data_IF_970249347987
#
_entry.id   IF_970249347987
#
_cell.length_a   1.000
_cell.length_b   1.000
_cell.length_c   1.000
_cell.angle_alpha   90.00
_cell.angle_beta   90.00
_cell.angle_gamma   90.00
#
_symmetry.space_group_name_H-M   'P 1'
#
loop_
_entity.id
_entity.type
_entity.pdbx_description
1 polymer ?
#
# COMPACT_ATOMS: atom_id res chain seq x y z
N UNK A 1 -4.22 1.72 -15.96
CA UNK A 1 -4.90 1.96 -16.89
C UNK A 1 -4.00 2.23 -18.19
N UNK A 2 -2.92 3.15 -18.15
CA UNK A 2 -2.34 3.15 -19.87
C UNK A 2 -1.54 2.30 -20.06
N UNK A 3 -1.15 1.46 -18.64
CA UNK A 3 0.01 0.29 -19.09
C UNK A 3 -0.90 -1.11 -19.91
N UNK A 4 -2.68 -0.83 -19.35
CA UNK A 4 -3.02 -2.31 -20.08
C UNK A 4 -3.35 -1.84 -21.64
N UNK A 5 -3.97 -0.78 -21.60
CA UNK A 5 -4.09 0.08 -23.43
C UNK A 5 -2.71 0.02 -24.12
N UNK A 6 -1.39 -0.24 -23.37
CA UNK A 6 -0.54 0.08 -24.43
C UNK A 6 0.02 -1.01 -24.45
N UNK A 7 -0.58 -2.10 -23.88
CA UNK A 7 -0.30 -3.65 -24.50
C UNK A 7 -0.58 -4.46 -25.48
N UNK A 8 -1.86 -3.50 -25.83
CA UNK A 8 -2.74 -4.03 -26.70
C UNK A 8 -3.66 -5.57 -27.13
N UNK A 9 -3.22 -5.98 -25.35
CA UNK A 9 -4.47 -7.03 -24.52
C UNK A 9 -5.85 -6.66 -25.06
N UNK A 10 -6.39 -7.34 -24.79
CA UNK A 10 -8.26 -7.20 -24.81
C UNK A 10 -8.38 -7.36 -23.24
N UNK A 11 -7.74 -8.70 -23.01
CA UNK A 11 -8.31 -9.34 -21.53
C UNK A 11 -6.69 -10.11 -20.60
N UNK A 12 -6.98 -9.94 -19.17
CA UNK A 12 -6.29 -10.16 -18.32
C UNK A 12 -5.96 -9.80 -17.35
N UNK A 13 -4.72 -9.30 -16.53
CA UNK A 13 -4.68 -8.93 -15.17
C UNK A 13 -3.34 -7.80 -15.68
N UNK A 14 -3.44 -6.80 -14.38
CA UNK A 14 -2.38 -6.08 -14.20
C UNK A 14 -1.74 -6.44 -12.55
N UNK A 15 -0.78 -6.59 -12.53
CA UNK A 15 -0.44 -6.61 -10.96
C UNK A 15 0.75 -5.19 -10.90
N UNK A 16 -0.07 -4.91 -9.86
CA UNK A 16 1.28 -3.63 -9.24
C UNK A 16 2.04 -4.65 -7.68
N UNK A 17 2.76 -4.53 -7.78
CA UNK A 17 4.08 -4.54 -6.81
C UNK A 17 4.97 -3.27 -6.07
N UNK A 18 5.07 -3.30 -5.18
CA UNK A 18 5.62 -2.30 -4.38
C UNK A 18 6.89 -3.04 -3.50
N UNK A 19 7.91 -2.37 -4.23
CA UNK A 19 9.76 -2.80 -3.61
C UNK A 19 10.20 -2.59 -2.27
N UNK A 20 9.15 -1.65 -1.26
CA UNK A 20 9.60 -1.31 0.07
C UNK A 20 9.13 -1.88 0.64
N UNK A 21 9.36 -2.48 2.29
CA UNK A 21 9.45 -3.31 2.73
C UNK A 21 8.36 -2.41 4.13
N UNK A 22 7.72 -0.89 3.60
CA UNK A 22 7.07 -0.24 4.72
C UNK A 22 5.87 0.39 4.05
N UNK A 23 5.60 -0.12 3.00
CA UNK A 23 4.65 0.50 2.01
C UNK A 23 3.83 -0.85 1.61
N UNK A 24 2.44 -0.77 1.29
CA UNK A 24 1.77 -1.43 0.76
C UNK A 24 0.90 -1.12 -0.28
N UNK A 25 0.23 -1.92 -0.93
CA UNK A 25 -1.03 -1.53 -1.94
C UNK A 25 -2.32 -2.07 -1.61
N UNK A 26 -3.26 -1.61 -1.86
CA UNK A 26 -4.69 -2.34 -1.98
C UNK A 26 -5.54 -0.83 -2.39
N UNK A 27 -6.99 -0.90 -2.18
CA UNK A 27 -7.61 -0.02 -3.10
C UNK A 27 -8.78 0.36 -2.12
N UNK A 28 -8.57 1.60 -2.00
CA UNK A 28 -9.64 2.52 -1.09
C UNK A 28 -10.22 3.81 -1.34
N UNK A 29 -11.49 4.08 -0.93
CA UNK A 29 -12.27 5.53 -1.36
C UNK A 29 -11.14 6.29 -1.06
N UNK A 30 -11.00 7.39 -1.90
CA UNK A 30 -10.16 7.92 -1.98
C UNK A 30 -11.10 9.30 -1.49
N UNK A 31 -10.96 9.40 -0.06
CA UNK A 31 -12.08 10.37 0.69
C UNK A 31 -11.23 10.78 1.81
N UNK A 32 -11.50 12.76 2.26
CA UNK A 32 -10.67 12.96 2.92
C UNK A 32 -10.73 12.60 4.29
N UNK A 33 -11.68 12.01 5.27
CA UNK A 33 -11.97 11.26 6.31
C UNK A 33 -10.79 9.78 6.19
N UNK A 34 -11.42 9.05 5.23
CA UNK A 34 -10.83 7.89 4.67
C UNK A 34 -9.00 8.02 5.11
N UNK A 35 -8.51 8.76 4.35
CA UNK A 35 -7.12 8.91 3.91
C UNK A 35 -6.48 9.64 4.92
N UNK A 36 -7.22 10.77 5.34
CA UNK A 36 -6.50 11.43 6.62
C UNK A 36 -6.22 11.08 7.95
N UNK A 37 -7.53 10.48 8.47
CA UNK A 37 -7.97 9.98 9.98
C UNK A 37 -8.12 8.36 10.20
N UNK A 38 -9.29 8.14 8.71
CA UNK A 38 -9.57 6.82 9.61
C UNK A 38 -8.52 5.40 9.29
N UNK A 39 -8.39 5.56 8.41
CA UNK A 39 -7.25 4.33 7.94
C UNK A 39 -6.05 4.37 9.11
N UNK A 40 -5.77 5.59 9.56
CA UNK A 40 -4.66 6.12 10.04
C UNK A 40 -4.62 5.49 11.64
N UNK A 41 -6.12 5.40 11.90
CA UNK A 41 -6.29 5.56 13.58
C UNK A 41 -6.57 4.53 13.42
N UNK A 42 -7.84 3.08 12.44
CA UNK A 42 -7.41 1.76 12.75
C UNK A 42 -6.20 0.83 12.28
N UNK A 43 -5.05 1.33 11.98
CA UNK A 43 -3.72 0.91 11.64
C UNK A 43 -2.73 1.08 12.85
N UNK A 44 -3.17 2.40 13.49
CA UNK A 44 -2.25 2.90 15.05
C UNK A 44 -3.16 1.51 16.67
N UNK A 45 -4.39 1.44 15.75
CA UNK A 45 -5.01 0.33 16.94
C UNK A 45 -3.95 -0.94 17.11
N UNK A 46 -3.18 -1.62 16.56
CA UNK A 46 -3.07 -3.01 16.56
C UNK A 46 -1.29 -2.73 16.21
N UNK A 47 -0.99 -1.20 15.47
CA UNK A 47 0.89 -1.41 15.41
C UNK A 47 0.80 0.37 15.81
N UNK A 48 0.41 1.08 16.67
CA UNK A 48 1.16 2.33 17.27
C UNK A 48 2.48 2.77 16.67
N UNK A 49 2.39 4.00 16.56
CA UNK A 49 4.08 4.45 16.92
C UNK A 49 4.64 4.97 17.68
N UNK A 50 3.65 5.83 18.30
CA UNK A 50 3.73 6.15 19.62
C UNK A 50 3.08 6.05 20.34
N UNK A 51 2.80 5.88 22.01
CA UNK A 51 2.01 5.79 23.14
C UNK A 51 1.28 6.75 22.90
N UNK A 52 0.27 6.82 24.45
CA UNK A 52 -0.54 7.58 24.55
C UNK A 52 0.41 9.51 25.59
N UNK A 53 1.76 9.25 26.02
CA UNK A 53 2.43 10.08 26.25
C UNK A 53 3.02 10.39 24.97
N UNK A 54 2.70 10.10 23.99
CA UNK A 54 4.04 10.78 22.80
C UNK A 54 5.07 10.21 22.52
N UNK A 55 5.55 8.84 23.54
CA UNK A 55 7.09 8.50 22.99
C UNK A 55 6.60 7.06 22.04
N UNK A 56 8.10 7.13 21.51
CA UNK A 56 8.49 5.96 20.16
C UNK A 56 7.92 4.75 21.12
N UNK A 57 7.03 3.86 20.12
CA UNK A 57 7.10 2.48 20.86
C UNK A 57 8.24 1.60 20.84
N UNK A 58 8.87 1.29 21.56
CA UNK A 58 9.82 -0.09 21.08
C UNK A 58 9.42 -1.51 20.62
N UNK A 59 10.18 -1.65 19.54
CA UNK A 59 9.35 -3.03 18.44
C UNK A 59 11.11 -3.41 18.39
N UNK A 60 10.83 -4.68 18.83
CA UNK A 60 12.61 -5.74 18.57
C UNK A 60 13.09 -5.78 17.40
N UNK A 61 12.49 -5.15 16.32
CA UNK A 61 12.73 -4.66 14.90
C UNK A 61 14.04 -3.66 15.35
N UNK A 62 13.80 -2.95 16.11
CA UNK A 62 15.14 -2.06 17.16
C UNK A 62 16.47 -2.60 16.97
N UNK A 63 16.21 -3.85 17.38
CA UNK A 63 17.50 -4.42 18.40
C UNK A 63 18.79 -4.66 17.16
N UNK A 64 17.89 -5.13 15.93
CA UNK A 64 18.98 -5.60 14.25
C UNK A 64 19.23 -4.40 14.10
N UNK A 65 18.55 -3.27 13.86
CA UNK A 65 18.54 -1.99 13.19
C UNK A 65 18.76 -0.65 13.80
N UNK A 66 18.31 -0.98 14.84
CA UNK A 66 18.63 0.79 15.61
C UNK A 66 17.75 1.61 14.64
N UNK A 67 16.88 1.36 14.04
CA UNK A 67 15.81 2.29 13.82
C UNK A 67 14.52 2.08 14.43
N UNK A 68 13.29 2.79 14.07
CA UNK A 68 12.10 3.05 15.24
C UNK A 68 10.95 2.80 14.24
N UNK A 69 11.01 2.14 13.02
CA UNK A 69 10.18 1.97 12.24
C UNK A 69 9.60 0.24 11.93
N UNK A 70 9.35 -0.34 13.33
CA UNK A 70 9.08 -1.29 13.64
C UNK A 70 7.45 -1.43 13.45
N UNK A 71 6.60 -0.24 13.92
CA UNK A 71 5.71 -0.34 13.93
C UNK A 71 5.28 -0.39 11.74
N UNK A 72 5.86 0.20 10.90
CA UNK A 72 5.75 0.50 9.89
C UNK A 72 6.02 -1.24 9.18
N UNK A 73 6.64 -1.75 9.23
CA UNK A 73 6.90 -2.94 8.88
C UNK A 73 5.58 -3.63 9.40
N UNK A 74 5.25 -3.89 10.44
CA UNK A 74 3.98 -4.74 10.43
C UNK A 74 3.25 -3.97 9.78
N UNK A 75 2.59 -2.79 9.90
CA UNK A 75 1.32 -2.12 8.96
C UNK A 75 1.49 -2.69 7.40
N UNK A 76 2.84 -2.17 6.70
CA UNK A 76 3.37 -3.00 5.45
C UNK A 76 2.80 -4.16 5.09
N UNK A 77 3.22 -4.86 6.01
CA UNK A 77 3.13 -6.97 6.01
C UNK A 77 1.44 -7.40 5.90
N UNK A 78 0.78 -6.46 6.71
CA UNK A 78 -0.76 -6.58 6.88
C UNK A 78 -1.79 -5.98 5.95
N UNK A 79 -0.65 -4.72 4.97
CA UNK A 79 -1.58 -4.46 3.80
C UNK A 79 -1.54 -5.01 2.55
N UNK A 80 -0.48 -5.90 2.47
CA UNK A 80 0.30 -6.62 1.60
C UNK A 80 0.95 -5.41 0.06
N UNK A 81 2.14 -6.04 -0.14
CA UNK A 81 3.05 -5.59 -0.86
C UNK A 81 2.57 -5.50 -2.85
N UNK A 82 1.23 -5.81 -3.04
CA UNK A 82 0.81 -6.14 -4.34
C UNK A 82 -0.59 -6.29 -4.70
N UNK A 83 -1.15 -6.06 -5.62
CA UNK A 83 -2.63 -6.16 -5.48
C UNK A 83 -2.70 -6.27 -7.61
N UNK A 84 -3.43 -7.05 -7.39
CA UNK A 84 -4.24 -7.66 -8.39
C UNK A 84 -5.26 -7.22 -9.19
N UNK A 85 -5.62 -7.11 -10.96
CA UNK A 85 -6.49 -6.30 -10.58
C UNK A 85 -7.15 -6.81 -12.22
N UNK A 86 -8.24 -7.35 -12.69
CA UNK A 86 -8.73 -7.80 -13.94
C UNK A 86 -8.64 -6.66 -14.77
N UNK A 87 -8.42 -6.86 -16.08
CA UNK A 87 -8.61 -6.08 -17.02
C UNK A 87 -9.83 -6.80 -18.24
N UNK A 88 -10.61 -6.14 -18.82
CA UNK A 88 -11.70 -6.06 -20.24
C UNK A 88 -11.20 -4.81 -20.82
N UNK A 89 -11.38 -5.27 -22.05
CA UNK A 89 -11.12 -4.32 -23.30
C UNK A 89 -10.27 -2.92 -22.67
N UNK A 90 -8.58 -3.49 -22.49
CA UNK A 90 -7.96 -2.51 -22.25
C UNK A 90 -8.00 -1.88 -20.57
N UNK A 91 -9.22 -1.68 -19.87
CA UNK A 91 -9.83 -1.46 -19.21
C UNK A 91 -9.83 -2.07 -17.95
N UNK A 92 -9.00 -1.53 -16.35
CA UNK A 92 -9.16 -2.11 -14.95
C UNK A 92 -10.88 -2.20 -15.16
N UNK A 93 -10.97 -3.35 -14.22
CA UNK A 93 -12.09 -3.67 -13.80
C UNK A 93 -12.75 -3.40 -12.25
N UNK A 94 -12.25 -1.95 -11.70
CA UNK A 94 -12.39 -1.74 -10.64
C UNK A 94 -13.54 -0.72 -10.06
N UNK A 95 -14.30 -1.00 -9.19
CA UNK A 95 -15.77 -0.07 -8.75
C UNK A 95 -15.43 1.30 -8.54
N UNK A 96 -16.64 2.29 -8.67
CA UNK A 96 -16.27 3.66 -8.27
C UNK A 96 -15.57 4.02 -7.49
N UNK A 97 -15.86 3.42 -6.05
CA UNK A 97 -15.20 3.64 -5.01
C UNK A 97 -13.29 3.10 -4.68
N UNK A 98 -13.28 2.04 -5.35
CA UNK A 98 -12.09 1.77 -5.16
C UNK A 98 -10.97 2.40 -6.29
N UNK A 99 -10.30 2.97 -5.36
CA UNK A 99 -8.71 4.21 -5.97
C UNK A 99 -7.72 2.85 -5.90
N UNK A 100 -6.92 2.43 -6.95
CA UNK A 100 -5.43 2.02 -6.66
C UNK A 100 -4.54 3.27 -5.49
N UNK A 101 -4.39 2.30 -4.08
CA UNK A 101 -3.66 3.25 -3.70
C UNK A 101 -2.47 2.57 -2.89
N UNK A 102 -1.56 3.39 -3.36
CA UNK A 102 0.17 3.29 -2.11
C UNK A 102 -0.37 3.92 -0.85
N UNK A 103 -0.10 2.88 0.21
CA UNK A 103 -0.06 3.26 1.72
C UNK A 103 1.19 3.26 2.07
N UNK A 104 1.41 4.21 2.44
CA UNK A 104 3.26 4.66 2.97
C UNK A 104 2.75 4.67 4.33
N UNK A 105 3.97 3.40 5.04
CA UNK A 105 3.89 3.33 6.34
C UNK A 105 4.97 3.82 6.81
N UNK A 106 6.16 4.40 6.46
CA UNK A 106 7.18 4.99 7.11
C UNK A 106 7.17 5.99 8.05
N UNK A 107 8.03 5.95 8.87
CA UNK A 107 8.51 7.09 9.72
C UNK A 107 8.68 8.34 8.98
N UNK A 108 9.44 7.98 7.68
CA UNK A 108 10.04 9.55 7.18
C UNK A 108 9.43 9.36 5.60
N UNK A 109 9.83 10.02 5.06
CA UNK A 109 9.31 10.41 3.24
C UNK A 109 10.26 9.55 2.71
N UNK A 110 9.54 8.65 2.11
CA UNK A 110 10.30 7.47 1.08
C UNK A 110 9.75 8.36 -0.29
N UNK A 111 11.04 8.29 -1.35
CA UNK A 111 10.01 7.50 -2.38
C UNK A 111 10.50 5.89 -2.92
N UNK A 112 9.02 5.41 -3.31
CA UNK A 112 8.23 4.34 -3.57
C UNK A 112 8.73 3.88 -5.20
N UNK A 113 9.35 2.73 -5.93
CA UNK A 113 9.04 2.07 -7.15
C UNK A 113 7.82 1.05 -6.93
N UNK A 114 7.14 1.25 -8.02
CA UNK A 114 6.04 -0.03 -7.92
C UNK A 114 5.88 -0.19 -9.45
N UNK A 115 6.20 -1.78 -9.99
CA UNK A 115 6.24 -2.57 -10.88
C UNK A 115 5.09 -2.81 -11.05
N UNK A 116 4.69 -2.81 -12.46
CA UNK A 116 3.09 -3.20 -12.97
C UNK A 116 3.76 -4.33 -13.93
N UNK A 117 2.96 -5.37 -13.75
CA UNK A 117 3.09 -6.41 -14.94
C UNK A 117 1.67 -6.52 -15.56
N UNK A 118 1.65 -6.71 -16.37
CA UNK A 118 0.59 -6.77 -17.54
C UNK A 118 0.62 -8.12 -18.32
N UNK A 119 -0.23 -8.94 -17.71
CA UNK A 119 -0.59 -10.53 -18.59
C UNK A 119 -1.76 -10.38 -19.05
N UNK A 120 -2.11 -11.18 -20.01
CA UNK A 120 -3.38 -11.10 -20.76
C UNK A 120 -3.17 -11.91 -22.52
N UNK A 121 -4.43 -11.64 -22.52
CA UNK A 121 -4.69 -12.03 -24.53
C UNK A 121 -5.15 -11.02 -25.38
#
# INVERSE_FOLDING_TARGET
QNACRNTGMKSGTITGFTTGGVAGLTTLEFEPGMVYHDLKAAMDVFSPYRDEQGNVIYYHHHDTWHDDNGSSHIKAALLSPFIVIPFVNGEITIGPWQNLTLVECDTRNRVRDIVFQVMGE
#
